data_IF_907103820374
#
_entry.id   IF_907103820374
#
_cell.length_a   1.000
_cell.length_b   1.000
_cell.length_c   1.000
_cell.angle_alpha   90.00
_cell.angle_beta   90.00
_cell.angle_gamma   90.00
#
_symmetry.space_group_name_H-M   'P 1'
#
loop_
_entity.id
_entity.type
_entity.pdbx_description
1 polymer ?
#
# COMPACT_ATOMS: atom_id res chain seq x y z
N UNK A 1 14.43 -20.78 -1.01
CA UNK A 1 14.55 -20.13 0.16
C UNK A 1 14.69 -20.95 1.44
N UNK A 2 15.84 -21.37 2.09
CA UNK A 2 15.49 -22.34 3.11
C UNK A 2 14.14 -22.14 4.21
N UNK A 3 13.42 -23.17 4.66
CA UNK A 3 12.12 -23.51 4.23
C UNK A 3 11.93 -22.46 5.90
N UNK A 4 11.25 -21.89 6.13
CA UNK A 4 11.06 -20.98 7.08
C UNK A 4 9.60 -21.86 7.74
N UNK A 5 9.62 -22.63 7.56
CA UNK A 5 7.94 -23.39 8.27
C UNK A 5 7.01 -22.65 8.22
N UNK A 6 6.84 -21.76 7.17
CA UNK A 6 5.68 -20.63 6.73
C UNK A 6 4.72 -21.69 5.73
N UNK A 7 3.41 -21.73 6.20
CA UNK A 7 2.73 -22.32 5.38
C UNK A 7 2.07 -21.72 4.88
N UNK A 8 1.25 -21.67 3.25
CA UNK A 8 0.86 -20.94 2.47
C UNK A 8 -0.39 -20.02 2.93
N UNK A 9 -0.29 -18.81 2.11
CA UNK A 9 -1.35 -18.46 2.29
C UNK A 9 -2.60 -18.98 2.35
N UNK A 10 -3.92 -18.14 3.22
CA UNK A 10 -5.10 -18.61 2.67
C UNK A 10 -6.45 -17.33 2.13
N UNK A 11 -6.73 -17.94 0.73
CA UNK A 11 -7.03 -16.81 0.15
C UNK A 11 -6.36 -15.41 0.28
N UNK A 12 -5.39 -15.67 -0.68
CA UNK A 12 -4.51 -14.50 -0.86
C UNK A 12 -3.52 -13.58 0.70
N UNK A 13 -4.64 -14.10 2.05
CA UNK A 13 -4.05 -13.76 3.39
C UNK A 13 -2.93 -14.57 4.02
N UNK A 14 -1.64 -13.97 4.11
CA UNK A 14 -0.34 -14.64 4.78
C UNK A 14 -0.89 -15.17 6.25
N UNK A 15 -0.34 -15.81 6.63
CA UNK A 15 0.13 -16.44 7.80
C UNK A 15 0.44 -15.13 8.77
N UNK A 16 0.80 -15.20 9.60
CA UNK A 16 1.14 -14.46 11.05
C UNK A 16 1.83 -15.46 11.92
N UNK A 17 2.94 -14.53 12.47
CA UNK A 17 3.98 -14.85 12.97
C UNK A 17 3.65 -14.49 14.90
N UNK A 18 3.78 -15.40 15.51
CA UNK A 18 3.00 -15.24 16.94
C UNK A 18 4.43 -16.39 17.95
N UNK A 19 4.34 -16.22 19.08
CA UNK A 19 5.04 -17.11 20.24
C UNK A 19 4.43 -17.50 21.21
N UNK A 20 3.75 -18.52 21.04
CA UNK A 20 3.22 -19.62 22.20
C UNK A 20 3.95 -19.87 23.56
N UNK A 21 3.13 -19.85 24.52
CA UNK A 21 3.55 -20.13 25.72
C UNK A 21 3.10 -21.16 26.72
N UNK A 22 3.36 -21.52 27.36
CA UNK A 22 2.90 -22.92 28.62
C UNK A 22 2.51 -24.04 27.17
N UNK A 23 0.85 -23.33 27.05
CA UNK A 23 0.24 -24.67 25.77
C UNK A 23 0.49 -24.31 24.02
N UNK A 24 -0.36 -25.21 23.36
CA UNK A 24 -0.71 -24.70 22.29
C UNK A 24 -2.26 -24.01 22.44
N UNK A 25 -2.71 -22.88 21.75
CA UNK A 25 -4.03 -23.07 22.28
C UNK A 25 -5.19 -23.72 22.05
N UNK A 26 -6.45 -24.02 21.95
CA UNK A 26 -7.47 -24.93 22.02
C UNK A 26 -7.45 -24.82 20.30
N UNK A 27 -8.54 -23.61 20.10
CA UNK A 27 -8.55 -22.89 18.78
C UNK A 27 -7.83 -22.44 18.05
N UNK A 28 -7.65 -22.98 16.47
CA UNK A 28 -7.53 -22.67 15.59
C UNK A 28 -6.35 -23.12 15.24
N UNK A 29 -5.24 -23.11 14.25
CA UNK A 29 -4.26 -24.05 13.89
C UNK A 29 -2.83 -23.27 13.77
N UNK A 30 -2.17 -24.11 14.41
CA UNK A 30 -0.45 -23.33 14.68
C UNK A 30 0.52 -24.24 14.13
N UNK A 31 1.13 -24.10 13.25
CA UNK A 31 2.70 -24.56 12.61
C UNK A 31 4.02 -23.90 13.76
N UNK A 32 4.58 -25.00 13.71
CA UNK A 32 6.26 -24.56 14.02
C UNK A 32 7.02 -22.88 13.50
N UNK A 33 7.01 -22.43 13.50
CA UNK A 33 8.02 -21.41 12.98
C UNK A 33 9.19 -22.28 13.42
N UNK A 34 10.45 -21.27 12.07
CA UNK A 34 11.83 -21.32 12.66
C UNK A 34 12.16 -20.57 13.69
N UNK A 35 12.79 -21.87 14.78
CA UNK A 35 13.59 -20.94 15.98
C UNK A 35 14.87 -21.94 16.47
N UNK A 36 16.11 -21.68 16.52
CA UNK A 36 16.97 -22.54 16.73
C UNK A 36 17.10 -23.32 17.76
N UNK A 37 15.65 -23.03 19.04
CA UNK A 37 15.78 -24.34 20.40
C UNK A 37 14.52 -24.36 20.16
N UNK A 38 13.38 -24.89 19.08
CA UNK A 38 12.07 -25.13 19.33
C UNK A 38 12.07 -26.69 19.07
N UNK A 39 11.41 -27.43 19.57
CA UNK A 39 11.37 -28.27 20.21
C UNK A 39 10.63 -29.74 18.62
N UNK A 40 9.99 -28.61 18.01
CA UNK A 40 9.38 -29.00 16.57
C UNK A 40 9.82 -28.36 15.32
N UNK A 41 9.85 -29.36 14.68
CA UNK A 41 10.49 -28.99 13.33
C UNK A 41 10.15 -27.91 12.29
N UNK A 42 10.17 -26.94 11.63
CA UNK A 42 9.51 -25.79 11.09
C UNK A 42 9.12 -26.20 10.49
N UNK A 43 7.30 -25.61 10.12
CA UNK A 43 6.23 -26.11 9.39
C UNK A 43 5.19 -27.35 10.08
N UNK A 44 5.63 -28.32 11.35
CA UNK A 44 5.07 -28.90 11.89
C UNK A 44 4.05 -28.42 12.48
N UNK A 45 2.91 -29.16 12.25
CA UNK A 45 1.39 -28.84 12.57
C UNK A 45 1.32 -29.49 14.34
N UNK A 46 0.95 -28.02 15.22
CA UNK A 46 1.18 -28.20 16.98
C UNK A 46 0.31 -28.78 17.05
N UNK A 47 -0.14 -29.68 18.11
CA UNK A 47 -1.53 -30.20 18.41
C UNK A 47 -1.90 -29.11 19.60
N UNK A 48 -3.59 -29.30 19.33
CA UNK A 48 -4.34 -28.22 19.99
C UNK A 48 -3.84 -28.79 21.86
N UNK A 49 -4.03 -28.08 23.01
CA UNK A 49 -3.72 -28.04 24.06
C UNK A 49 -2.61 -28.63 24.45
N UNK A 50 -1.34 -29.20 23.16
CA UNK A 50 -0.20 -29.23 23.85
C UNK A 50 0.93 -28.88 24.80
N UNK A 51 1.75 -29.41 25.88
CA UNK A 51 2.35 -28.19 26.69
C UNK A 51 3.69 -27.87 25.84
N UNK A 52 3.75 -26.35 25.96
CA UNK A 52 5.08 -26.00 25.36
C UNK A 52 6.19 -25.92 26.62
N UNK A 53 7.66 -26.61 26.40
CA UNK A 53 8.48 -26.54 27.89
C UNK A 53 9.08 -24.64 27.97
N UNK A 54 9.02 -24.78 26.90
CA UNK A 54 9.74 -23.03 26.70
C UNK A 54 8.72 -22.47 25.36
N UNK A 55 8.75 -21.10 25.52
CA UNK A 55 7.96 -20.22 24.23
C UNK A 55 8.27 -20.63 23.11
N UNK A 56 7.25 -21.24 21.75
CA UNK A 56 7.73 -21.98 20.61
C UNK A 56 6.99 -20.33 19.63
N UNK A 57 8.02 -20.31 19.02
CA UNK A 57 7.40 -18.87 17.96
C UNK A 57 6.58 -20.32 16.98
N UNK A 58 5.33 -19.52 16.13
CA UNK A 58 4.68 -20.08 15.67
C UNK A 58 4.07 -19.46 14.76
N UNK A 59 3.62 -20.27 13.43
CA UNK A 59 2.40 -19.44 12.20
C UNK A 59 1.55 -19.62 12.34
N UNK A 60 0.36 -18.84 12.62
CA UNK A 60 -1.47 -18.99 12.35
C UNK A 60 -1.98 -18.45 11.59
N UNK A 61 -3.17 -18.26 10.47
CA UNK A 61 -3.69 -18.36 9.94
C UNK A 61 -4.62 -16.92 10.67
N UNK A 62 -4.60 -15.98 10.32
CA UNK A 62 -5.47 -15.25 11.15
C UNK A 62 -7.42 -15.23 11.32
N UNK A 63 -7.73 -15.34 11.78
CA UNK A 63 -9.36 -14.98 11.62
C UNK A 63 -9.90 -13.93 11.13
N UNK A 64 -10.41 -13.69 9.99
CA UNK A 64 -10.91 -12.69 9.00
C UNK A 64 -12.08 -12.89 8.84
N UNK A 65 -12.99 -11.70 9.42
CA UNK A 65 -14.14 -11.22 9.40
C UNK A 65 -14.48 -11.51 8.22
N UNK A 66 -16.19 -11.25 8.00
CA UNK A 66 -16.49 -10.99 6.83
C UNK A 66 -16.56 -9.80 6.24
N UNK A 67 -15.81 -9.49 5.28
CA UNK A 67 -15.83 -8.00 4.23
C UNK A 67 -16.97 -7.51 3.71
N UNK A 68 -17.97 -6.61 3.31
CA UNK A 68 -18.55 -6.08 2.24
C UNK A 68 -17.53 -6.29 0.75
N UNK A 69 -18.17 -6.35 -0.25
CA UNK A 69 -17.55 -6.13 -1.19
C UNK A 69 -17.17 -4.58 -1.37
N UNK A 70 -15.70 -4.35 -2.12
CA UNK A 70 -15.66 -3.78 -2.98
C UNK A 70 -16.08 -2.97 -4.03
N UNK A 71 -16.99 -2.42 -4.60
CA UNK A 71 -17.60 -3.36 -6.33
C UNK A 71 -16.60 -2.32 -7.30
N UNK A 72 -15.48 -2.13 -6.79
CA UNK A 72 -14.26 -1.83 -8.09
C UNK A 72 -12.96 -2.56 -8.32
N UNK A 73 -12.97 -3.07 -9.59
CA UNK A 73 -11.44 -3.68 -9.92
C UNK A 73 -10.14 -2.89 -10.69
N UNK A 74 -9.52 -3.66 -10.56
CA UNK A 74 -8.07 -2.77 -10.97
C UNK A 74 -8.00 -3.63 -11.94
N UNK A 75 -7.15 -2.86 -12.76
CA UNK A 75 -7.11 -3.58 -14.15
C UNK A 75 -5.45 -3.92 -14.10
N UNK A 76 -4.92 -4.75 -15.35
CA UNK A 76 -3.47 -5.30 -15.26
C UNK A 76 -2.87 -4.04 -16.76
N UNK A 77 -1.72 -3.49 -16.34
CA UNK A 77 -1.30 -2.33 -17.58
C UNK A 77 0.27 -3.17 -17.77
N UNK A 78 0.65 -4.13 -17.07
CA UNK A 78 1.89 -5.06 -17.17
C UNK A 78 2.10 -6.06 -16.55
N UNK A 79 2.01 -7.49 -16.62
CA UNK A 79 2.75 -8.49 -16.23
C UNK A 79 3.85 -9.21 -16.62
N UNK A 80 4.89 -9.57 -16.44
CA UNK A 80 5.99 -10.55 -16.19
C UNK A 80 6.71 -11.34 -15.14
N UNK A 81 7.88 -11.50 -15.71
CA UNK A 81 8.26 -12.37 -14.48
C UNK A 81 8.62 -12.08 -12.60
N UNK A 82 9.25 -11.04 -12.98
CA UNK A 82 9.72 -9.83 -12.02
C UNK A 82 8.63 -9.47 -11.02
N UNK A 83 7.33 -8.48 -12.02
CA UNK A 83 6.58 -7.59 -11.70
C UNK A 83 4.99 -7.09 -12.53
N UNK A 84 4.83 -7.11 -11.56
CA UNK A 84 2.66 -6.07 -12.18
C UNK A 84 3.16 -4.86 -12.00
N UNK A 85 2.32 -4.23 -12.82
CA UNK A 85 1.91 -3.33 -12.94
C UNK A 85 0.41 -2.97 -13.07
N UNK A 86 -0.09 -2.34 -11.69
CA UNK A 86 -1.78 -2.68 -11.74
C UNK A 86 -2.41 -1.20 -11.78
N UNK A 87 -3.32 -0.96 -12.35
CA UNK A 87 -3.85 -0.19 -12.27
C UNK A 87 -5.06 0.11 -11.28
N UNK A 88 -4.71 0.95 -10.24
CA UNK A 88 -6.09 0.58 -8.80
C UNK A 88 -7.23 1.72 -9.12
N UNK A 89 -8.62 1.10 -8.57
CA UNK A 89 -9.21 2.28 -8.56
C UNK A 89 -9.08 2.89 -7.36
N UNK A 90 -10.26 4.10 -7.26
CA UNK A 90 -10.21 4.55 -6.04
C UNK A 90 -10.97 3.64 -4.89
N UNK A 91 -10.74 3.92 -3.65
CA UNK A 91 -11.63 3.03 -2.61
C UNK A 91 -11.22 1.66 -2.35
N UNK A 92 -10.20 1.30 -3.34
CA UNK A 92 -9.44 0.06 -2.89
C UNK A 92 -8.27 0.48 -2.37
N UNK A 93 -7.87 -0.37 -1.10
CA UNK A 93 -6.48 0.03 -0.21
C UNK A 93 -5.30 -1.06 -1.11
N UNK A 94 -4.15 -0.41 -0.82
CA UNK A 94 -3.04 -1.18 -1.64
C UNK A 94 -2.83 -2.44 -0.77
N UNK A 95 -2.65 -2.51 0.26
CA UNK A 95 -2.35 -3.01 1.33
C UNK A 95 -3.29 -3.46 2.33
N UNK A 96 -3.50 -4.37 2.96
CA UNK A 96 -4.10 -5.03 3.91
C UNK A 96 -3.40 -4.02 5.39
N UNK A 97 -4.55 -4.04 6.13
CA UNK A 97 -4.70 -2.59 7.28
C UNK A 97 -5.73 -3.63 8.24
N UNK A 98 -5.54 -2.94 9.48
CA UNK A 98 -6.49 -3.83 10.52
C UNK A 98 -8.28 -3.65 10.32
N UNK A 99 -8.67 -3.18 9.07
CA UNK A 99 -10.28 -3.34 8.81
C UNK A 99 -10.38 -4.06 7.80
N UNK A 100 -9.54 -4.40 6.28
CA UNK A 100 -9.94 -4.74 5.35
C UNK A 100 -8.39 -5.56 5.10
N UNK A 101 -8.30 -6.83 4.98
CA UNK A 101 -7.93 -7.56 4.47
C UNK A 101 -7.73 -9.05 3.41
N UNK A 102 -9.11 -9.02 2.64
CA UNK A 102 -9.50 -9.55 1.70
C UNK A 102 -9.58 -7.96 0.27
N UNK A 103 -10.27 -7.18 1.10
CA UNK A 103 -10.73 -6.39 -0.01
C UNK A 103 -9.74 -5.44 -0.42
N UNK A 104 -8.43 -5.61 -1.14
CA UNK A 104 -7.13 -4.89 -0.98
C UNK A 104 -6.68 -4.95 -2.58
N UNK A 105 -5.95 -4.75 -3.07
CA UNK A 105 -4.88 -5.24 -4.30
C UNK A 105 -4.21 -5.84 -3.88
N UNK A 106 -3.44 -5.83 -3.03
CA UNK A 106 -2.35 -6.98 -2.68
C UNK A 106 -3.19 -8.32 -2.70
N UNK A 107 -4.08 -8.51 -2.12
CA UNK A 107 -4.96 -9.43 -1.88
C UNK A 107 -5.70 -10.30 -2.68
N UNK A 108 -6.19 -8.98 -3.69
CA UNK A 108 -6.84 -9.54 -4.98
C UNK A 108 -5.63 -10.25 -5.94
N UNK A 109 -4.92 -9.41 -6.42
CA UNK A 109 -3.67 -10.12 -7.07
C UNK A 109 -3.38 -11.35 -6.72
N UNK A 110 -2.85 -11.47 -5.58
CA UNK A 110 -2.75 -12.80 -5.18
C UNK A 110 -3.46 -14.11 -5.48
N UNK A 111 -4.67 -13.52 -5.05
CA UNK A 111 -6.28 -14.58 -5.72
C UNK A 111 -6.17 -15.22 -6.96
N UNK A 112 -6.29 -13.96 -7.59
CA UNK A 112 -6.17 -13.21 -9.37
C UNK A 112 -4.88 -14.40 -9.97
N UNK A 113 -4.06 -14.41 -9.38
CA UNK A 113 -2.70 -14.71 -10.11
C UNK A 113 -2.53 -16.19 -9.12
N UNK A 114 -2.94 -16.40 -8.62
CA UNK A 114 -2.47 -17.58 -7.61
C UNK A 114 -1.35 -17.79 -6.34
N UNK A 115 -0.22 -16.66 -6.37
CA UNK A 115 0.64 -16.27 -5.85
C UNK A 115 0.88 -15.68 -4.55
N UNK A 116 1.22 -16.67 -3.88
CA UNK A 116 1.40 -15.54 -2.26
C UNK A 116 2.90 -14.64 -2.29
N UNK A 117 3.68 -14.90 -3.13
CA UNK A 117 5.01 -13.78 -3.05
C UNK A 117 4.36 -12.39 -3.56
N UNK A 118 3.43 -11.84 -4.16
CA UNK A 118 2.97 -10.94 -4.98
C UNK A 118 2.51 -9.80 -3.54
N UNK A 119 3.93 -8.59 -3.63
CA UNK A 119 3.97 -7.58 -2.42
C UNK A 119 4.39 -6.17 -3.41
N UNK A 120 3.38 -5.23 -3.03
CA UNK A 120 3.37 -4.01 -3.53
C UNK A 120 4.77 -3.29 -2.76
N UNK A 121 5.47 -2.78 -4.05
CA UNK A 121 7.01 -2.55 -3.78
C UNK A 121 6.66 -0.80 -3.36
N UNK A 122 5.44 0.10 -3.75
CA UNK A 122 4.79 0.99 -3.12
C UNK A 122 3.89 1.24 -2.68
N UNK A 123 3.26 2.20 -2.23
CA UNK A 123 1.67 2.00 -2.06
C UNK A 123 0.71 3.36 -2.72
N UNK A 124 -0.56 3.15 -3.02
CA UNK A 124 -1.62 4.05 -2.69
C UNK A 124 -2.26 4.59 -1.26
N UNK A 125 -2.30 5.88 -1.44
CA UNK A 125 -3.71 5.98 -0.11
C UNK A 125 -5.05 5.46 -0.87
N UNK A 126 -5.72 4.73 -0.06
CA UNK A 126 -7.25 4.28 -0.53
C UNK A 126 -7.57 5.04 -1.49
N UNK A 127 -7.99 6.05 -0.88
CA UNK A 127 -8.73 7.02 -1.75
C UNK A 127 -7.91 7.50 -3.35
N UNK A 128 -6.50 7.24 -3.14
CA UNK A 128 -5.75 7.79 -4.73
C UNK A 128 -5.62 6.61 -5.59
N UNK A 129 -6.33 7.35 -6.79
CA UNK A 129 -6.38 5.96 -7.64
C UNK A 129 -4.68 6.22 -8.32
N UNK A 130 -4.37 5.01 -9.31
CA UNK A 130 -3.87 5.21 -10.36
C UNK A 130 -2.63 3.93 -10.17
N UNK A 131 -1.60 3.94 -10.56
CA UNK A 131 -0.70 2.79 -11.03
C UNK A 131 -0.09 2.44 -9.59
N UNK A 132 0.25 1.12 -9.03
CA UNK A 132 0.87 0.71 -8.62
C UNK A 132 1.46 -0.73 -8.73
N UNK A 133 3.04 -0.56 -8.64
CA UNK A 133 4.20 -1.46 -9.28
C UNK A 133 3.77 -2.90 -7.54
N UNK A 134 3.76 -4.19 -8.40
CA UNK A 134 4.20 -5.19 -7.30
C UNK A 134 4.96 -6.30 -7.74
N UNK A 135 6.00 -6.25 -6.79
CA UNK A 135 7.33 -7.27 -6.91
C UNK A 135 6.17 -8.32 -7.07
N UNK A 136 6.54 -9.66 -7.99
CA UNK A 136 6.37 -11.21 -8.12
C UNK A 136 7.01 -12.23 -7.83
N UNK A 137 8.34 -11.59 -8.15
CA UNK A 137 9.63 -12.68 -7.69
C UNK A 137 10.12 -12.06 -6.44
N UNK A 138 10.09 -12.96 -5.61
CA UNK A 138 11.49 -12.99 -4.32
C UNK A 138 13.00 -12.91 -4.65
N UNK A 139 13.16 -13.17 -5.32
CA UNK A 139 14.88 -13.19 -6.07
C UNK A 139 15.13 -12.00 -6.27
N UNK A 140 14.23 -11.18 -7.25
CA UNK A 140 14.59 -9.88 -7.97
C UNK A 140 13.86 -8.66 -6.85
N UNK A 141 12.91 -8.91 -5.97
CA UNK A 141 12.53 -8.13 -4.76
C UNK A 141 13.60 -7.12 -4.70
N UNK A 142 14.61 -7.33 -3.91
CA UNK A 142 14.98 -6.46 -3.00
C UNK A 142 15.22 -5.58 -4.14
N UNK A 143 16.34 -5.68 -5.34
CA UNK A 143 16.48 -5.20 -6.07
C UNK A 143 15.66 -3.56 -6.98
N UNK A 144 14.35 -4.30 -7.07
CA UNK A 144 13.12 -3.25 -7.25
C UNK A 144 12.95 -2.33 -5.82
N UNK A 145 12.51 -2.41 -5.10
CA UNK A 145 12.27 -2.45 -3.62
C UNK A 145 13.47 -1.56 -3.44
N UNK A 146 14.70 -0.83 -3.72
CA UNK A 146 16.07 -0.06 -3.69
C UNK A 146 14.94 1.20 -4.27
N UNK A 147 14.74 0.87 -5.76
CA UNK A 147 14.07 2.31 -6.63
C UNK A 147 13.27 3.30 -5.76
N UNK A 148 12.23 2.27 -4.98
CA UNK A 148 11.39 3.44 -3.99
C UNK A 148 12.42 4.20 -2.72
N UNK A 149 12.81 3.12 -2.55
CA UNK A 149 13.31 3.89 -1.14
C UNK A 149 14.59 4.74 -1.61
N UNK A 150 15.40 4.37 -2.75
CA UNK A 150 16.15 5.51 -3.24
C UNK A 150 16.19 7.02 -4.00
N UNK A 151 14.37 6.68 -4.04
CA UNK A 151 13.32 7.92 -4.51
C UNK A 151 13.88 7.62 -5.93
N UNK A 152 14.84 6.81 -6.75
CA UNK A 152 14.84 6.94 -8.21
C UNK A 152 13.76 6.93 -9.25
N UNK A 153 12.39 6.35 -8.47
CA UNK A 153 11.40 6.05 -9.82
C UNK A 153 10.74 7.26 -9.31
N UNK A 154 10.66 7.96 -10.79
CA UNK A 154 10.05 9.13 -10.76
C UNK A 154 8.15 8.93 -11.33
N UNK A 155 7.21 9.49 -10.09
CA UNK A 155 6.17 9.57 -10.22
C UNK A 155 5.47 10.59 -10.79
N UNK A 156 4.59 10.52 -11.89
CA UNK A 156 3.79 11.47 -12.08
C UNK A 156 2.60 11.63 -11.60
N UNK A 157 1.62 12.45 -10.79
CA UNK A 157 0.36 12.73 -10.37
C UNK A 157 -0.55 13.62 -10.87
N UNK A 158 -1.59 13.72 -11.21
CA UNK A 158 -2.96 14.72 -11.67
C UNK A 158 -3.64 14.79 -10.49
N UNK A 159 -4.04 16.11 -10.29
CA UNK A 159 -5.15 16.29 -9.60
C UNK A 159 -6.10 17.30 -9.73
N UNK A 160 -7.33 17.13 -9.11
CA UNK A 160 -8.11 18.62 -9.18
C UNK A 160 -7.97 19.41 -7.77
N UNK A 161 -7.82 21.06 -7.91
CA UNK A 161 -8.22 21.26 -6.42
C UNK A 161 -9.81 22.42 -6.36
N UNK A 162 -9.69 22.73 -5.37
CA UNK A 162 -10.89 22.94 -5.04
C UNK A 162 -10.99 24.50 -5.57
N UNK A 163 -9.91 25.60 -5.21
CA UNK A 163 -9.68 26.07 -5.74
C UNK A 163 -8.39 26.78 -6.66
N UNK A 164 -8.51 27.75 -7.64
CA UNK A 164 -7.31 27.77 -8.76
C UNK A 164 -5.95 28.37 -8.02
N UNK A 165 -4.82 26.93 -8.50
CA UNK A 165 -3.58 27.34 -7.64
C UNK A 165 -2.51 27.92 -8.52
N UNK A 166 -1.86 28.35 -9.15
CA UNK A 166 -0.97 29.07 -9.85
C UNK A 166 0.65 28.90 -9.15
N UNK A 167 1.51 28.10 -9.83
CA UNK A 167 2.62 27.49 -9.19
C UNK A 167 3.02 26.48 -10.40
N UNK A 168 4.63 26.98 -10.41
CA UNK A 168 5.40 26.31 -11.22
C UNK A 168 6.88 25.91 -10.23
N UNK A 169 7.04 25.47 -9.23
CA UNK A 169 8.47 25.35 -8.16
C UNK A 169 8.34 23.83 -7.42
N UNK A 170 9.81 23.69 -6.73
CA UNK A 170 9.45 22.79 -5.41
C UNK A 170 9.52 22.88 -4.51
N UNK A 171 8.61 22.45 -3.56
CA UNK A 171 8.00 22.57 -2.13
C UNK A 171 8.36 21.81 -1.66
N UNK A 172 9.43 22.29 -0.42
CA UNK A 172 9.62 21.36 0.75
C UNK A 172 8.99 21.88 2.41
N UNK A 173 8.31 20.47 2.35
CA UNK A 173 6.88 20.82 3.98
C UNK A 173 7.83 19.94 4.65
N UNK A 174 7.87 20.24 6.26
CA UNK A 174 7.69 18.72 6.74
C UNK A 174 6.83 18.23 7.70
N UNK A 175 6.21 17.00 7.15
CA UNK A 175 4.94 16.49 7.55
C UNK A 175 5.14 15.33 9.30
N UNK A 176 4.09 15.59 9.64
CA UNK A 176 4.32 14.79 10.95
C UNK A 176 3.23 13.90 11.07
N UNK A 177 2.76 12.32 11.12
CA UNK A 177 1.90 11.75 10.85
C UNK A 177 1.60 11.40 12.33
N UNK A 178 0.98 11.79 13.25
CA UNK A 178 0.11 11.53 14.79
C UNK A 178 -0.46 10.16 14.91
N UNK A 179 0.00 9.57 15.45
CA UNK A 179 -0.86 7.88 15.85
C UNK A 179 -2.01 8.13 16.23
N UNK A 180 -3.12 6.67 15.23
CA UNK A 180 -4.59 6.88 15.25
C UNK A 180 -5.15 8.62 14.89
N UNK A 181 -4.47 9.01 14.53
CA UNK A 181 -5.17 10.15 13.04
C UNK A 181 -4.86 9.85 12.05
N UNK A 182 -6.07 10.60 11.24
CA UNK A 182 -6.18 10.29 10.06
C UNK A 182 -5.59 11.48 9.38
N UNK A 183 -5.28 12.39 9.65
CA UNK A 183 -4.65 13.29 9.31
C UNK A 183 -3.16 13.38 9.30
N UNK A 184 -2.44 14.35 8.79
CA UNK A 184 -0.98 14.36 8.71
C UNK A 184 -1.04 15.89 8.90
N UNK A 185 0.05 16.63 9.73
CA UNK A 185 0.48 17.85 9.84
C UNK A 185 1.35 18.18 8.99
N UNK A 186 1.87 19.60 8.39
CA UNK A 186 3.23 20.67 8.60
C UNK A 186 3.15 20.67 9.70
N UNK A 187 4.80 20.41 10.51
CA UNK A 187 5.05 20.68 12.21
C UNK A 187 7.11 20.51 11.51
N UNK A 188 7.56 21.33 12.56
CA UNK A 188 8.82 21.31 12.30
C UNK A 188 9.61 20.14 12.84
N UNK A 189 8.97 19.43 13.62
CA UNK A 189 9.53 17.76 13.92
C UNK A 189 9.33 17.23 12.65
N UNK A 190 8.20 17.65 12.01
CA UNK A 190 8.12 16.55 10.74
C UNK A 190 9.41 15.75 10.12
N UNK A 191 9.27 15.00 9.11
CA UNK A 191 9.61 14.65 8.13
C UNK A 191 9.86 15.24 7.01
N UNK A 192 11.09 15.70 6.39
CA UNK A 192 11.23 16.49 5.34
C UNK A 192 10.65 15.76 4.07
N UNK A 193 9.92 16.05 3.12
CA UNK A 193 8.94 15.89 2.08
C UNK A 193 9.38 16.85 1.19
N UNK A 194 9.55 16.66 0.05
CA UNK A 194 9.67 17.52 -0.92
C UNK A 194 9.12 16.96 -2.47
N UNK A 195 8.09 17.86 -2.91
CA UNK A 195 7.17 17.79 -4.53
C UNK A 195 7.49 19.01 -5.50
N UNK A 196 8.20 18.95 -6.56
CA UNK A 196 7.92 19.76 -7.50
C UNK A 196 5.77 19.72 -8.04
N UNK A 197 5.45 20.99 -8.24
CA UNK A 197 4.21 21.37 -8.41
C UNK A 197 4.08 22.29 -9.73
N UNK A 198 3.27 22.04 -10.33
CA UNK A 198 2.99 22.82 -11.48
C UNK A 198 1.63 22.85 -11.86
N UNK A 199 0.92 24.06 -11.87
CA UNK A 199 -0.70 24.19 -11.49
C UNK A 199 -0.88 26.13 -12.28
N UNK A 200 -1.94 25.99 -13.27
CA UNK A 200 -2.55 26.94 -13.74
C UNK A 200 -3.95 27.28 -13.37
N UNK A 201 -4.61 27.14 -12.79
CA UNK A 201 -5.80 27.17 -12.63
C UNK A 201 -6.36 25.55 -11.64
N UNK A 202 -6.89 25.00 -11.92
CA UNK A 202 -7.99 23.91 -10.48
C UNK A 202 -7.06 22.84 -11.06
N UNK A 203 -6.55 22.29 -12.33
CA UNK A 203 -6.02 21.24 -12.26
C UNK A 203 -3.98 21.42 -11.98
N UNK A 204 -3.35 20.09 -11.73
CA UNK A 204 -2.48 20.40 -10.75
C UNK A 204 -1.71 19.29 -11.05
N UNK A 205 -0.43 19.05 -11.58
CA UNK A 205 0.44 17.86 -11.91
C UNK A 205 1.51 18.43 -10.74
N UNK A 206 1.97 17.10 -10.16
CA UNK A 206 3.27 16.65 -8.49
C UNK A 206 3.42 15.43 -9.33
N UNK A 207 5.59 16.38 -8.74
CA UNK A 207 6.07 15.37 -9.20
C UNK A 207 6.94 15.10 -7.42
N UNK A 208 6.58 13.97 -6.85
CA UNK A 208 6.71 13.87 -5.18
C UNK A 208 8.51 13.11 -5.47
N UNK A 209 9.49 13.64 -4.89
CA UNK A 209 10.38 13.01 -4.94
C UNK A 209 10.99 12.66 -3.91
N UNK A 210 10.25 12.18 -2.51
CA UNK A 210 9.83 11.45 -1.29
C UNK A 210 8.61 10.71 -1.61
N UNK A 211 8.51 9.55 -0.39
CA UNK A 211 7.00 9.09 -0.16
C UNK A 211 6.57 9.59 1.35
N UNK A 212 5.65 9.99 0.87
CA UNK A 212 4.70 10.41 2.88
C UNK A 212 3.57 10.15 2.79
N UNK A 213 2.92 9.78 3.59
CA UNK A 213 1.21 9.58 3.79
C UNK A 213 1.12 10.92 3.08
N UNK A 214 -0.25 10.72 2.84
CA UNK A 214 -0.92 12.03 2.24
C UNK A 214 -0.14 12.62 1.72
N UNK A 215 1.24 13.02 1.56
CA UNK A 215 1.97 14.17 0.73
C UNK A 215 1.64 15.06 -0.14
N UNK A 216 0.84 14.88 -1.11
CA UNK A 216 0.47 15.62 -2.47
C UNK A 216 -1.30 16.24 -1.62
N UNK A 217 -1.59 15.66 -0.79
CA UNK A 217 -2.90 15.85 -0.14
C UNK A 217 -2.79 17.20 0.80
N UNK A 218 -1.97 16.87 1.77
CA UNK A 218 -1.30 17.49 2.86
C UNK A 218 -0.48 19.05 2.40
N UNK A 219 -0.11 18.41 1.28
CA UNK A 219 0.87 20.12 0.71
C UNK A 219 -0.12 20.99 -0.04
N UNK A 220 -0.54 20.17 -0.78
CA UNK A 220 -2.25 21.16 -1.19
C UNK A 220 -3.45 21.87 -0.38
N UNK A 221 -3.66 21.29 0.81
CA UNK A 221 -4.26 21.62 1.78
C UNK A 221 -3.15 22.68 2.86
N UNK A 222 -2.10 22.92 2.26
CA UNK A 222 -1.16 24.01 2.94
C UNK A 222 -1.15 24.72 2.36
N UNK A 223 -0.81 24.96 1.04
CA UNK A 223 -0.97 25.97 0.00
C UNK A 223 -2.47 26.89 0.11
N UNK A 224 -3.72 26.18 1.28
CA UNK A 224 -4.87 26.24 0.67
C UNK A 224 -5.57 26.13 -0.37
N UNK A 225 -5.17 25.25 -0.89
CA UNK A 225 -5.88 24.92 -2.59
C UNK A 225 -6.47 22.94 -2.13
N UNK A 226 -6.81 22.80 -1.44
CA UNK A 226 -7.42 20.86 -1.21
C UNK A 226 -8.26 20.57 -2.42
N UNK A 227 -7.34 19.17 -2.53
CA UNK A 227 -8.02 18.66 -3.19
C UNK A 227 -9.76 18.04 -3.65
N UNK A 228 -10.11 18.43 -4.37
CA UNK A 228 -11.40 17.89 -4.63
C UNK A 228 -11.94 16.30 -4.27
N UNK A 229 -12.67 16.76 -3.78
CA UNK A 229 -13.13 14.99 -3.18
C UNK A 229 -12.53 14.77 -1.98
N UNK A 230 -11.32 15.48 -1.69
CA UNK A 230 -11.04 14.70 0.04
C UNK A 230 -11.57 14.80 1.17
N UNK A 231 -11.32 14.07 1.48
CA UNK A 231 -12.39 13.45 2.86
C UNK A 231 -11.53 13.30 4.31
N UNK A 232 -10.54 14.00 4.28
CA UNK A 232 -9.28 14.36 5.50
C UNK A 232 -9.23 16.03 5.82
N UNK A 233 -8.82 16.51 4.21
CA UNK A 233 -8.58 18.01 4.29
C UNK A 233 -9.40 18.69 3.74
N UNK A 234 -9.95 20.06 4.14
CA UNK A 234 -9.42 19.98 5.61
C UNK A 234 -9.54 19.85 6.60
N UNK A 235 -11.00 19.52 6.82
CA UNK A 235 -11.57 19.15 8.14
C UNK A 235 -11.99 17.39 7.60
N UNK A 236 -11.71 16.33 8.82
CA UNK A 236 -12.06 15.15 8.00
C UNK A 236 -13.70 14.73 8.32
N UNK A 237 -13.99 14.07 7.41
CA UNK A 237 -15.55 13.98 7.49
C UNK A 237 -15.43 12.60 8.06
N UNK A 238 -16.73 11.96 8.72
CA UNK A 238 -16.67 10.46 9.77
C UNK A 238 -16.56 9.29 8.59
N UNK A 239 -15.22 8.81 8.77
CA UNK A 239 -14.72 7.47 7.93
C UNK A 239 -16.01 6.19 7.74
N UNK A 240 -15.97 6.37 6.98
CA UNK A 240 -17.03 4.96 5.90
C UNK A 240 -16.06 4.54 4.82
N UNK A 241 -16.28 3.33 5.31
CA UNK A 241 -15.40 2.14 4.44
C UNK A 241 -15.72 1.91 3.08
N UNK A 242 -17.70 2.16 2.97
CA UNK A 242 -18.08 1.68 1.81
C UNK A 242 -19.04 2.86 1.12
N UNK A 243 -18.59 4.00 1.87
CA UNK A 243 -18.79 5.54 0.91
C UNK A 243 -18.38 5.72 0.00
N UNK A 244 -18.84 5.46 -1.57
CA UNK A 244 -18.28 5.40 -2.59
C UNK A 244 -18.24 6.75 -3.31
N UNK A 245 -19.33 7.59 -2.86
CA UNK A 245 -19.54 8.57 -3.73
C UNK A 245 -19.03 10.01 -4.04
N UNK A 246 -17.92 10.17 -3.43
CA UNK A 246 -16.79 11.02 -3.13
C UNK A 246 -15.37 10.88 -3.64
N UNK A 247 -15.62 10.24 -4.88
CA UNK A 247 -13.92 10.25 -5.26
C UNK A 247 -12.81 11.22 -4.66
N UNK A 248 -12.00 10.79 -4.64
CA UNK A 248 -10.42 12.00 -4.71
C UNK A 248 -9.96 12.36 -5.81
N UNK A 249 -9.95 13.38 -6.16
CA UNK A 249 -9.61 14.10 -7.66
C UNK A 249 -8.03 13.54 -7.65
N UNK A 250 -7.60 12.38 -7.36
CA UNK A 250 -5.94 12.73 -7.08
C UNK A 250 -5.78 11.22 -8.29
N UNK A 251 -4.91 11.08 -9.24
CA UNK A 251 -4.58 10.11 -10.14
C UNK A 251 -3.25 9.88 -9.94
N UNK A 252 -2.52 8.97 -9.70
CA UNK A 252 -0.79 8.80 -10.18
C UNK A 252 -1.11 7.89 -11.34
N UNK A 253 -0.84 8.76 -12.13
CA UNK A 253 -0.70 9.05 -14.11
C UNK A 253 0.13 8.40 -14.53
N UNK A 254 1.33 8.45 -14.18
CA UNK A 254 2.59 7.50 -15.01
C UNK A 254 3.83 7.40 -13.85
N UNK A 255 4.52 6.59 -13.82
CA UNK A 255 5.30 5.79 -13.15
C UNK A 255 6.79 5.70 -14.33
N UNK A 256 7.91 6.62 -14.18
CA UNK A 256 9.18 5.83 -14.89
C UNK A 256 10.31 5.59 -13.80
N UNK A 257 11.09 4.43 -14.52
CA UNK A 257 11.93 3.73 -13.76
C UNK A 257 13.56 3.51 -14.62
N UNK A 258 14.60 3.17 -14.01
CA UNK A 258 15.77 2.47 -14.27
C UNK A 258 15.11 0.68 -14.19
N UNK A 259 14.64 -0.27 -14.76
CA UNK A 259 14.99 -1.64 -14.37
C UNK A 259 16.07 -1.91 -14.04
N UNK A 260 16.55 -2.37 -12.91
CA UNK A 260 17.42 -3.44 -12.45
C UNK A 260 18.08 -3.91 -12.59
N UNK A 261 18.33 -4.51 -13.65
CA UNK A 261 18.36 -5.55 -14.01
C UNK A 261 18.50 -5.95 -15.29
N UNK A 262 17.95 -5.06 -16.09
CA UNK A 262 18.02 -4.92 -17.52
C UNK A 262 19.15 -4.08 -17.74
N UNK A 263 18.93 -2.95 -17.51
CA UNK A 263 19.20 -1.37 -16.85
C UNK A 263 18.78 -0.81 -18.36
N UNK A 264 17.13 -0.99 -19.00
CA UNK A 264 16.62 -0.27 -19.74
C UNK A 264 15.67 1.07 -19.09
N UNK A 265 14.94 1.67 -19.72
CA UNK A 265 14.57 2.52 -19.29
C UNK A 265 12.62 2.19 -19.19
N UNK A 266 12.30 1.61 -18.20
CA UNK A 266 10.56 1.34 -17.98
C UNK A 266 9.96 2.47 -17.89
N UNK A 267 8.15 2.27 -18.43
CA UNK A 267 7.33 3.98 -18.34
C UNK A 267 6.16 3.55 -18.74
N UNK A 268 5.33 3.67 -17.71
CA UNK A 268 4.18 3.14 -17.73
C UNK A 268 3.07 4.38 -17.25
N UNK A 269 1.85 4.55 -18.05
CA UNK A 269 0.57 4.98 -17.56
C UNK A 269 -0.61 4.61 -17.26
N UNK A 270 -1.67 5.01 -16.44
CA UNK A 270 -2.44 4.80 -16.19
C UNK A 270 -3.79 4.87 -17.39
N UNK A 271 -4.54 4.33 -17.42
CA UNK A 271 -5.41 4.25 -18.35
C UNK A 271 -7.08 4.65 -17.84
N UNK A 272 -6.64 4.98 -16.06
CA UNK A 272 -7.74 6.34 -15.46
C UNK A 272 -7.67 7.64 -15.81
N UNK A 273 -9.00 8.13 -16.13
CA UNK A 273 -9.31 9.32 -16.85
C UNK A 273 -9.36 10.44 -14.91
N UNK A 274 -8.73 11.35 -15.12
CA UNK A 274 -8.95 12.50 -13.94
C UNK A 274 -10.32 12.94 -13.68
N UNK A 275 -10.98 12.59 -12.54
CA UNK A 275 -12.21 13.24 -12.57
C UNK A 275 -11.97 14.77 -12.23
N UNK A 276 -12.90 15.64 -12.99
CA UNK A 276 -12.50 17.28 -13.07
C UNK A 276 -13.90 17.54 -11.76
N UNK A 277 -14.99 17.04 -11.54
CA UNK A 277 -16.61 17.33 -11.30
C UNK A 277 -16.70 16.13 -10.32
N UNK A 278 -17.38 16.82 -9.08
CA UNK A 278 -18.00 15.68 -8.08
C UNK A 278 -19.84 16.20 -8.54
N UNK A 279 -20.10 14.93 -9.02
CA UNK A 279 -21.80 14.96 -8.95
C UNK A 279 -22.30 14.94 -7.44
#
# INVERSE_FOLDING_TARGET
MPNSGRPPARAGISPRKTVLRGRVPEEGEYFAARAGDSPFSPGTALPPGAALPHPVPAWYHPAVPPERPIPFDYSVVHADRDFIVADKPHFLPTTTNGRLQRETLQTRLRVDFGEDDIVPLHRLDRLTAGLVICSRNPETRAAYQRIFLEGSAVKRYRGVVKQPLFVDQEIALRMHKPRGSRQVFVAPEGTLTSTYVRAAGREVTMWPRTGHTHQLRVLLNHLGHPLLGDDTYPTPRKLDLYDFRTPLALLHEAITFIDPLSHSERQFFSSQALRTTIE
#
